data_IF_856077625859
#
_entry.id   IF_856077625859
#
_cell.length_a   1.000
_cell.length_b   1.000
_cell.length_c   1.000
_cell.angle_alpha   90.00
_cell.angle_beta   90.00
_cell.angle_gamma   90.00
#
_symmetry.space_group_name_H-M   'P 1'
#
loop_
_entity.id
_entity.type
_entity.pdbx_description
1 polymer ?
#
# COMPACT_ATOMS: atom_id res chain seq x y z
N UNK A 1 -42.07 22.52 58.07
CA UNK A 1 -42.41 21.41 56.84
C UNK A 1 -41.97 22.18 55.72
N UNK A 2 -42.43 22.78 55.23
CA UNK A 2 -42.71 23.91 53.84
C UNK A 2 -41.49 23.72 53.27
N UNK A 3 -40.50 24.48 54.34
CA UNK A 3 -39.07 24.25 53.91
C UNK A 3 -38.18 23.19 53.83
N UNK A 4 -38.47 21.93 54.90
CA UNK A 4 -37.83 21.16 54.73
C UNK A 4 -38.14 19.91 53.01
N UNK A 5 -39.38 20.21 52.98
CA UNK A 5 -39.73 19.53 51.46
C UNK A 5 -39.16 20.99 50.23
N UNK A 6 -38.89 21.75 50.48
CA UNK A 6 -37.92 22.73 49.34
C UNK A 6 -36.84 22.36 49.00
N UNK A 7 -36.44 22.40 50.62
CA UNK A 7 -34.78 21.53 50.57
C UNK A 7 -34.39 19.96 50.00
N UNK A 8 -35.31 19.47 50.15
CA UNK A 8 -35.46 17.62 49.90
C UNK A 8 -35.56 18.03 48.23
N UNK A 9 -36.60 18.85 48.21
CA UNK A 9 -36.39 18.95 46.44
C UNK A 9 -35.22 19.76 45.87
N UNK A 10 -34.39 20.37 46.14
CA UNK A 10 -33.49 21.03 45.66
C UNK A 10 -31.78 20.17 46.19
N UNK A 11 -32.35 18.92 46.99
CA UNK A 11 -30.93 18.01 46.71
C UNK A 11 -31.05 17.46 46.30
N UNK A 12 -32.53 16.80 45.73
CA UNK A 12 -32.75 15.57 44.96
C UNK A 12 -32.60 16.48 43.31
N UNK A 13 -32.81 17.76 43.21
CA UNK A 13 -32.45 18.53 41.98
C UNK A 13 -30.78 18.76 41.57
N UNK A 14 -29.84 18.93 42.73
CA UNK A 14 -28.53 18.58 42.55
C UNK A 14 -28.07 17.71 42.62
N UNK A 15 -28.41 16.34 42.82
CA UNK A 15 -28.28 15.43 42.73
C UNK A 15 -28.25 14.64 41.17
N UNK A 16 -29.62 14.63 40.41
CA UNK A 16 -29.74 15.09 39.62
C UNK A 16 -28.79 15.32 38.30
N UNK A 17 -28.55 16.60 38.82
CA UNK A 17 -27.15 17.56 37.68
C UNK A 17 -26.06 17.11 37.44
N UNK A 18 -25.85 16.34 38.85
CA UNK A 18 -24.14 15.55 38.73
C UNK A 18 -24.13 14.25 37.65
N UNK A 19 -24.80 14.45 36.47
CA UNK A 19 -24.01 13.15 35.85
C UNK A 19 -23.75 13.83 34.83
N UNK A 20 -21.74 13.40 35.83
CA UNK A 20 -20.43 13.40 34.84
C UNK A 20 -20.64 12.56 33.54
N UNK A 21 -21.69 13.38 32.45
CA UNK A 21 -20.77 12.96 31.56
C UNK A 21 -19.67 12.66 30.80
N UNK A 22 -19.04 11.64 31.19
CA UNK A 22 -17.33 11.66 30.88
C UNK A 22 -17.78 11.11 29.47
N UNK A 23 -17.08 12.57 28.74
CA UNK A 23 -17.59 12.39 26.74
C UNK A 23 -16.69 11.28 26.63
N UNK A 24 -17.16 10.32 26.00
CA UNK A 24 -16.50 8.85 25.93
C UNK A 24 -15.63 9.74 24.97
N UNK A 25 -14.21 9.42 25.01
CA UNK A 25 -13.67 9.30 23.67
C UNK A 25 -14.06 8.94 22.53
N UNK A 26 -14.34 9.16 21.53
CA UNK A 26 -15.22 8.96 20.00
C UNK A 26 -13.88 8.69 19.53
N UNK A 27 -12.29 8.94 19.46
CA UNK A 27 -11.35 8.09 18.91
C UNK A 27 -10.63 7.18 18.98
N UNK A 28 -10.17 6.45 18.48
CA UNK A 28 -9.85 5.33 18.19
C UNK A 28 -8.45 5.61 17.17
N UNK A 29 -7.84 4.48 16.90
CA UNK A 29 -6.15 4.38 16.39
C UNK A 29 -6.46 3.38 15.55
N UNK A 30 -5.70 3.09 15.05
CA UNK A 30 -4.77 1.87 14.18
C UNK A 30 -3.98 1.85 13.11
N UNK A 31 -2.81 1.42 13.65
CA UNK A 31 -1.65 1.27 12.64
C UNK A 31 -2.14 0.04 11.65
N UNK A 32 -2.52 1.17 10.37
CA UNK A 32 -3.34 1.11 8.67
C UNK A 32 -1.73 -0.10 8.48
N UNK A 33 -1.25 0.52 8.26
CA UNK A 33 0.21 -0.27 7.95
C UNK A 33 0.38 -2.10 8.32
N UNK A 34 0.65 -1.69 9.34
CA UNK A 34 0.56 -3.32 10.04
C UNK A 34 -0.74 -4.39 9.94
N UNK A 35 -1.69 -3.51 9.75
CA UNK A 35 -2.98 -4.29 9.86
C UNK A 35 -3.12 -4.93 8.36
N UNK A 36 -2.66 -4.06 7.01
CA UNK A 36 -2.47 -4.26 6.19
C UNK A 36 -1.35 -5.28 5.54
N UNK A 37 -0.18 -5.37 6.13
CA UNK A 37 1.34 -6.12 6.07
C UNK A 37 1.01 -7.43 6.44
N UNK A 38 -0.18 -7.60 7.71
CA UNK A 38 -0.66 -8.71 8.35
C UNK A 38 -1.81 -9.47 7.45
N UNK A 39 -2.27 -9.29 6.19
CA UNK A 39 -3.49 -9.36 5.23
C UNK A 39 -2.75 -10.53 4.84
N UNK A 40 -3.25 -12.06 4.73
CA UNK A 40 -2.66 -12.72 3.35
C UNK A 40 -2.49 -12.42 2.27
N UNK A 41 -3.72 -11.67 1.75
CA UNK A 41 -3.69 -11.21 0.24
C UNK A 41 -2.41 -10.21 0.14
N UNK A 42 -2.15 -9.24 1.09
CA UNK A 42 -0.69 -8.85 0.74
C UNK A 42 0.45 -9.47 0.64
N UNK A 43 0.76 -10.75 1.06
CA UNK A 43 1.75 -11.31 1.05
C UNK A 43 1.67 -12.21 -0.63
N UNK A 44 0.62 -12.28 -1.01
CA UNK A 44 0.53 -13.27 -2.25
C UNK A 44 0.72 -12.19 -3.38
N UNK A 45 -0.09 -10.96 -3.03
CA UNK A 45 0.21 -9.34 -4.11
C UNK A 45 1.33 -9.28 -3.89
N UNK A 46 2.26 -9.17 -3.09
CA UNK A 46 4.06 -8.96 -2.86
C UNK A 46 4.58 -9.82 -3.59
N UNK A 47 4.47 -11.52 -3.91
CA UNK A 47 4.72 -12.48 -4.45
C UNK A 47 4.88 -12.59 -6.07
N UNK A 48 3.70 -11.86 -6.42
CA UNK A 48 2.96 -11.57 -7.62
C UNK A 48 3.98 -10.14 -8.57
N UNK A 49 3.84 -9.33 -7.40
CA UNK A 49 4.73 -8.72 -7.70
C UNK A 49 6.21 -8.73 -8.17
N UNK A 50 6.89 -9.20 -7.01
CA UNK A 50 8.36 -9.91 -7.31
C UNK A 50 8.34 -10.78 -8.38
N UNK A 51 7.78 -11.52 -8.71
CA UNK A 51 7.57 -12.13 -9.56
C UNK A 51 7.72 -11.48 -10.99
N UNK A 52 7.15 -10.89 -11.20
CA UNK A 52 6.53 -9.45 -12.64
C UNK A 52 7.86 -9.40 -12.46
N UNK A 53 8.38 -8.50 -11.68
CA UNK A 53 9.76 -7.69 -11.77
C UNK A 53 10.89 -8.58 -11.89
N UNK A 54 11.10 -10.01 -11.52
CA UNK A 54 11.99 -10.53 -11.60
C UNK A 54 12.10 -11.28 -13.43
N UNK A 55 11.10 -11.45 -13.51
CA UNK A 55 11.24 -11.99 -14.99
C UNK A 55 11.26 -10.63 -16.14
N UNK A 56 10.32 -9.31 -15.83
CA UNK A 56 11.43 -8.33 -16.29
C UNK A 56 12.92 -8.17 -16.74
N UNK A 57 13.19 -8.17 -15.30
CA UNK A 57 15.00 -8.32 -15.30
C UNK A 57 15.51 -9.58 -16.05
N UNK A 58 15.21 -10.54 -16.15
CA UNK A 58 15.59 -11.40 -16.77
C UNK A 58 15.61 -11.04 -17.92
N UNK A 59 14.43 -10.41 -18.83
CA UNK A 59 14.17 -10.64 -20.30
C UNK A 59 14.74 -9.35 -20.54
N UNK A 60 15.41 -8.38 -19.83
CA UNK A 60 16.19 -6.80 -19.73
C UNK A 60 17.38 -7.42 -19.95
N UNK A 61 18.06 -8.59 -19.22
CA UNK A 61 19.40 -9.01 -19.10
C UNK A 61 19.46 -9.42 -19.97
N UNK A 62 18.70 -10.69 -20.70
CA UNK A 62 18.63 -11.48 -21.53
C UNK A 62 19.19 -10.66 -23.15
N UNK A 63 18.18 -9.51 -23.16
CA UNK A 63 18.37 -8.75 -24.35
C UNK A 63 19.84 -7.98 -24.31
N UNK A 64 20.20 -7.35 -23.20
CA UNK A 64 21.60 -6.80 -22.81
C UNK A 64 22.87 -7.35 -23.54
N UNK A 65 22.16 -8.79 -23.18
CA UNK A 65 23.37 -9.78 -23.24
C UNK A 65 23.50 -10.29 -24.75
N UNK A 66 22.36 -10.52 -25.64
CA UNK A 66 21.85 -10.55 -27.39
C UNK A 66 22.94 -9.64 -28.13
N UNK A 67 22.29 -8.24 -27.14
CA UNK A 67 22.88 -6.62 -28.31
C UNK A 67 24.43 -6.61 -28.06
N UNK A 68 24.89 -6.85 -26.66
CA UNK A 68 26.36 -7.21 -26.39
C UNK A 68 27.24 -8.39 -27.59
N UNK A 69 26.84 -9.78 -28.04
CA UNK A 69 27.11 -10.38 -28.83
C UNK A 69 27.12 -10.02 -30.06
N UNK A 70 26.01 -9.49 -30.46
CA UNK A 70 26.14 -8.98 -31.79
C UNK A 70 27.09 -7.80 -32.15
N UNK A 71 27.33 -6.86 -31.22
CA UNK A 71 27.94 -5.85 -31.75
C UNK A 71 29.26 -6.62 -31.90
N UNK A 72 30.02 -7.07 -30.84
CA UNK A 72 31.07 -7.88 -30.28
C UNK A 72 31.14 -8.83 -31.86
N UNK A 73 30.39 -9.41 -32.39
CA UNK A 73 30.24 -10.06 -33.73
C UNK A 73 30.73 -9.12 -34.98
N UNK A 74 29.45 -8.38 -35.03
CA UNK A 74 29.73 -7.53 -35.95
C UNK A 74 30.61 -6.52 -36.08
N UNK A 75 31.36 -6.16 -35.08
CA UNK A 75 32.88 -6.00 -35.07
C UNK A 75 34.16 -6.94 -35.61
N UNK A 76 33.95 -7.76 -34.79
CA UNK A 76 34.70 -8.93 -35.28
C UNK A 76 34.93 -9.00 -36.64
N UNK A 77 33.77 -9.22 -38.01
CA UNK A 77 32.97 -9.33 -38.76
C UNK A 77 33.48 -8.03 -40.12
N UNK A 78 33.53 -6.92 -39.44
CA UNK A 78 33.30 -5.43 -40.13
C UNK A 78 34.29 -5.69 -41.06
N UNK A 79 35.74 -6.41 -41.35
CA UNK A 79 36.40 -5.98 -42.17
C UNK A 79 36.14 -7.36 -43.85
N UNK A 80 35.41 -8.24 -43.12
CA UNK A 80 34.95 -9.07 -44.36
C UNK A 80 33.66 -8.64 -44.76
N UNK A 81 33.28 -7.91 -44.24
CA UNK A 81 31.62 -7.22 -44.88
C UNK A 81 31.82 -6.63 -45.99
N UNK A 82 30.84 -6.06 -46.99
CA UNK A 82 30.56 -4.95 -47.27
C UNK A 82 29.59 -3.80 -46.44
N UNK A 83 30.25 -2.56 -46.81
CA UNK A 83 29.47 -1.41 -46.25
C UNK A 83 28.19 -1.58 -46.28
N UNK A 84 27.65 -1.80 -47.65
CA UNK A 84 26.09 -1.91 -47.44
C UNK A 84 25.66 -3.22 -45.82
N UNK A 85 25.91 -3.98 -46.22
CA UNK A 85 26.03 -5.47 -44.42
C UNK A 85 26.29 -4.39 -43.54
N UNK A 86 27.74 -3.78 -43.20
CA UNK A 86 28.02 -3.36 -42.17
C UNK A 86 27.18 -1.83 -41.83
N UNK A 87 26.41 -1.05 -42.51
CA UNK A 87 25.68 -0.43 -42.84
C UNK A 87 24.12 -0.82 -41.97
N UNK A 88 23.24 -1.69 -42.88
CA UNK A 88 22.37 -2.85 -42.55
C UNK A 88 22.64 -3.30 -40.69
N UNK A 89 23.57 -3.51 -40.53
CA UNK A 89 24.08 -3.82 -38.75
C UNK A 89 24.27 -3.16 -38.18
N UNK A 90 24.81 -2.26 -38.27
CA UNK A 90 24.51 -0.89 -37.26
C UNK A 90 23.19 -0.25 -37.14
N UNK A 91 22.86 -0.58 -37.70
CA UNK A 91 20.65 -0.11 -37.89
C UNK A 91 20.14 -0.75 -36.82
N UNK A 92 20.36 -2.32 -36.96
CA UNK A 92 19.65 -3.54 -36.11
C UNK A 92 20.41 -3.08 -34.56
N UNK A 93 21.69 -2.98 -34.37
CA UNK A 93 22.09 -2.59 -33.21
C UNK A 93 21.29 -1.94 -32.50
N UNK A 94 21.11 -0.60 -32.83
CA UNK A 94 20.48 0.81 -32.83
C UNK A 94 18.81 0.38 -32.46
N UNK A 95 18.39 -0.29 -33.34
CA UNK A 95 16.97 -0.84 -33.34
C UNK A 95 16.88 -1.98 -32.14
N UNK A 96 18.15 -2.79 -31.78
CA UNK A 96 17.64 -3.38 -30.28
C UNK A 96 18.27 -2.64 -29.35
N UNK A 97 19.17 -1.51 -29.24
CA UNK A 97 19.26 -0.76 -28.30
C UNK A 97 17.92 -0.30 -27.89
N UNK A 98 17.15 0.71 -28.74
CA UNK A 98 15.85 1.06 -28.77
C UNK A 98 14.90 0.54 -28.28
N UNK A 99 14.90 -0.83 -28.69
CA UNK A 99 13.44 -1.87 -28.17
C UNK A 99 14.02 -2.12 -26.52
N UNK A 100 15.16 -2.27 -26.18
CA UNK A 100 15.51 -2.26 -24.99
C UNK A 100 15.09 -0.88 -23.96
N UNK A 101 15.36 0.17 -24.53
CA UNK A 101 15.38 1.49 -23.72
C UNK A 101 13.40 1.25 -23.32
N UNK A 102 12.64 1.18 -24.88
CA UNK A 102 11.68 0.66 -24.66
C UNK A 102 10.42 -0.25 -23.84
N UNK A 103 11.11 -1.33 -24.03
CA UNK A 103 10.73 -2.31 -22.87
C UNK A 103 11.20 -2.04 -21.52
N UNK A 104 12.03 -1.38 -21.36
CA UNK A 104 12.41 -1.05 -19.95
C UNK A 104 11.42 -0.17 -19.25
N UNK A 105 11.28 0.78 -19.74
CA UNK A 105 9.63 1.61 -19.63
C UNK A 105 8.77 1.26 -19.99
N UNK A 106 8.22 0.39 -20.56
CA UNK A 106 6.99 -0.25 -20.31
C UNK A 106 6.89 -1.42 -18.96
N UNK A 107 7.97 -2.03 -18.75
CA UNK A 107 8.01 -2.80 -17.94
C UNK A 107 7.96 -2.01 -16.27
N UNK A 108 8.52 -0.87 -15.70
CA UNK A 108 8.43 0.29 -15.11
C UNK A 108 6.94 0.22 -14.65
N UNK A 109 5.64 1.07 -16.02
CA UNK A 109 4.31 1.26 -15.99
C UNK A 109 4.00 0.25 -16.16
N UNK A 110 4.53 -0.94 -16.65
CA UNK A 110 3.12 -2.18 -15.93
C UNK A 110 3.15 -2.71 -14.47
N UNK A 111 4.36 -2.58 -14.21
CA UNK A 111 5.17 -2.90 -12.53
C UNK A 111 4.36 -2.11 -11.60
N UNK A 112 4.28 -0.79 -11.86
CA UNK A 112 3.51 0.24 -11.36
C UNK A 112 1.92 -0.07 -11.50
N UNK A 113 1.43 -0.08 -12.55
CA UNK A 113 -0.13 -0.49 -13.01
C UNK A 113 -0.31 -1.83 -12.02
N UNK A 114 0.53 -2.82 -11.95
CA UNK A 114 -0.11 -4.14 -11.46
C UNK A 114 0.34 -3.86 -9.78
N UNK A 115 0.99 -3.35 -9.05
CA UNK A 115 1.17 -2.68 -8.04
C UNK A 115 -0.32 -1.75 -7.06
N UNK A 116 -0.48 -1.01 -8.26
CA UNK A 116 -2.05 -0.49 -7.85
C UNK A 116 -3.25 -1.34 -8.08
N UNK A 117 -2.97 -2.35 -8.71
CA UNK A 117 -4.35 -3.37 -9.11
C UNK A 117 -4.51 -3.92 -8.48
N UNK A 118 -3.48 -4.61 -7.63
CA UNK A 118 -3.53 -5.51 -6.59
C UNK A 118 -3.43 -4.78 -5.39
N UNK A 119 -2.78 -3.89 -4.84
CA UNK A 119 -2.98 -3.29 -3.59
C UNK A 119 -4.19 -2.72 -3.42
N UNK A 120 -4.68 -2.01 -4.12
CA UNK A 120 -6.13 -1.24 -3.91
C UNK A 120 -7.12 -1.66 -3.43
N UNK A 121 -7.43 -3.06 -3.55
CA UNK A 121 -8.83 -4.00 -3.23
C UNK A 121 -8.63 -4.42 -1.36
N UNK A 122 -6.97 -4.53 -1.49
CA UNK A 122 -6.72 -4.97 -0.16
C UNK A 122 -6.77 -3.71 0.87
N UNK A 123 -6.46 -2.09 0.56
CA UNK A 123 -6.58 -1.16 1.21
C UNK A 123 -8.14 -0.94 1.51
N UNK A 124 -9.15 -1.34 0.47
CA UNK A 124 -10.18 -1.18 0.53
C UNK A 124 -10.47 -2.03 1.35
N UNK A 125 -10.56 -3.32 1.34
CA UNK A 125 -10.86 -4.26 2.16
C UNK A 125 -10.83 -4.14 3.82
N UNK A 126 -9.48 -3.51 3.98
CA UNK A 126 -8.82 -3.19 5.07
C UNK A 126 -9.59 -1.96 5.67
N UNK A 127 -9.84 -1.26 4.90
CA UNK A 127 -10.87 0.30 5.47
C UNK A 127 -12.05 0.05 5.40
N UNK A 128 -12.99 -1.38 4.96
CA UNK A 128 -14.13 -1.94 5.09
C UNK A 128 -14.41 -2.00 6.31
N UNK A 129 -13.55 -3.23 6.77
CA UNK A 129 -13.25 -3.75 8.36
C UNK A 129 -12.94 -2.50 9.26
N UNK A 130 -12.12 -1.95 9.06
CA UNK A 130 -11.93 -0.72 10.05
C UNK A 130 -13.24 0.24 10.57
N UNK A 131 -13.79 0.13 8.91
CA UNK A 131 -15.60 1.08 9.20
C UNK A 131 -16.19 0.59 10.21
N UNK A 132 -16.24 -0.96 9.37
CA UNK A 132 -17.20 -1.79 10.39
C UNK A 132 -17.34 -2.25 11.92
N UNK A 133 -15.85 -2.37 12.25
CA UNK A 133 -15.33 -2.01 13.78
C UNK A 133 -16.02 -0.88 14.36
N UNK A 134 -15.33 0.23 13.71
CA UNK A 134 -15.49 1.69 14.15
C UNK A 134 -16.90 1.69 14.68
N UNK A 135 -17.90 1.62 13.53
CA UNK A 135 -19.42 1.51 13.87
C UNK A 135 -19.98 0.79 14.98
N UNK A 136 -19.89 -0.54 15.37
CA UNK A 136 -20.02 -1.22 16.27
C UNK A 136 -19.79 -1.16 17.09
N UNK A 137 -18.45 -0.42 17.44
CA UNK A 137 -17.66 0.50 18.53
C UNK A 137 -18.13 1.37 18.95
N UNK A 138 -19.36 2.38 18.10
CA UNK A 138 -19.88 3.91 18.28
C UNK A 138 -18.66 4.76 18.21
N UNK A 139 -17.36 4.30 17.66
CA UNK A 139 -15.97 5.69 17.12
C UNK A 139 -16.38 6.44 15.88
N UNK A 140 -16.41 7.56 16.41
CA UNK A 140 -16.49 8.21 15.40
C UNK A 140 -15.29 8.95 14.54
N UNK A 141 -14.13 8.34 14.93
CA UNK A 141 -12.84 8.94 14.00
C UNK A 141 -12.04 7.99 14.76
N UNK A 142 -11.29 7.21 13.64
CA UNK A 142 -9.72 6.48 13.21
C UNK A 142 -8.75 6.93 12.98
N UNK A 143 -8.21 7.55 13.66
CA UNK A 143 -6.33 7.95 13.28
C UNK A 143 -5.64 6.62 13.06
N UNK A 144 -5.11 6.98 11.72
CA UNK A 144 -3.83 6.04 11.56
C UNK A 144 -2.59 6.39 12.44
N UNK A 145 -2.09 5.97 12.99
CA UNK A 145 -0.92 5.31 14.08
C UNK A 145 0.45 4.59 13.00
N UNK A 146 0.06 4.69 11.98
CA UNK A 146 1.61 4.29 11.09
C UNK A 146 2.56 5.26 11.78
N UNK A 147 3.69 4.88 11.62
CA UNK A 147 5.12 6.08 11.86
C UNK A 147 5.07 6.65 10.85
N UNK A 148 5.60 7.84 11.49
CA UNK A 148 5.44 9.51 10.49
C UNK A 148 4.30 9.46 9.58
N UNK A 149 3.04 8.97 9.88
CA UNK A 149 1.41 9.62 9.72
C UNK A 149 1.48 10.98 9.97
N UNK A 150 1.62 11.21 11.51
CA UNK A 150 1.14 12.48 12.17
C UNK A 150 0.81 12.39 13.33
N UNK A 151 0.26 10.78 14.08
CA UNK A 151 0.03 10.98 15.07
C UNK A 151 1.32 10.54 16.00
N UNK A 152 1.61 11.57 17.30
CA UNK A 152 2.65 11.14 17.77
C UNK A 152 2.95 10.64 18.72
N UNK A 153 1.76 10.39 19.58
CA UNK A 153 0.89 9.23 20.94
C UNK A 153 -0.38 8.97 20.48
N UNK A 154 -0.34 7.36 20.67
CA UNK A 154 -1.58 6.11 20.41
C UNK A 154 -2.15 5.73 21.62
N UNK A 155 -1.90 5.98 22.69
CA UNK A 155 -2.09 5.18 23.89
C UNK A 155 -3.48 5.08 24.52
N UNK A 156 -4.19 5.66 23.12
CA UNK A 156 -6.39 5.62 23.94
C UNK A 156 -6.32 4.44 22.94
N UNK A 157 -7.67 3.89 22.40
CA UNK A 157 -8.30 2.79 22.12
C UNK A 157 -7.59 1.83 20.48
N UNK A 158 -7.12 1.31 20.54
CA UNK A 158 -6.65 0.58 19.69
C UNK A 158 -7.31 -0.40 19.13
N UNK A 159 -8.07 0.01 17.28
CA UNK A 159 -8.54 -1.18 17.17
C UNK A 159 -8.07 -2.44 15.94
N UNK A 160 -6.89 -2.95 16.27
CA UNK A 160 -6.15 -3.59 15.49
C UNK A 160 -6.61 -4.69 16.08
N UNK A 161 -6.49 -5.01 17.02
CA UNK A 161 -7.46 -7.06 17.56
C UNK A 161 -8.46 -6.92 17.14
N UNK A 162 -9.49 -5.98 17.00
CA UNK A 162 -11.10 -5.97 16.55
C UNK A 162 -10.97 -6.32 15.43
N UNK A 163 -10.48 -5.53 14.57
CA UNK A 163 -10.01 -5.47 13.03
C UNK A 163 -9.72 -6.51 12.21
N UNK A 164 -8.47 -7.14 12.97
CA UNK A 164 -8.20 -8.56 12.29
C UNK A 164 -9.15 -9.54 13.04
N UNK A 165 -9.87 -9.13 13.98
CA UNK A 165 -11.18 -10.46 13.99
C UNK A 165 -11.93 -10.47 13.04
N UNK A 166 -12.41 -9.46 12.91
CA UNK A 166 -13.43 -8.77 11.72
C UNK A 166 -12.54 -9.74 10.59
N UNK A 167 -11.42 -9.45 9.94
CA UNK A 167 -10.84 -10.15 8.19
C UNK A 167 -10.68 -11.24 9.09
N UNK A 168 -11.14 -12.20 9.75
CA UNK A 168 -10.65 -13.19 10.10
C UNK A 168 -9.15 -13.89 10.30
N UNK A 169 -8.19 -12.82 10.60
CA UNK A 169 -6.99 -13.25 10.31
C UNK A 169 -6.19 -12.97 12.42
#
# INVERSE_FOLDING_TARGET
>A
MKQFKTLLFAAILFLGATQFTTAQTKVAHINTQELIESMPEMKSAQAEIEKLAKTYEAEIQAAATELQNKMKQYDAEAGTKTDEENATRVQEVQGMEASIRQFQGQAQQDLEKKRFDLLKPITEKAKAAIDKVAKAQGIQYVLDATQGGGVIVADGTDLMAAVKQELGI
#
